data_IF_390206683613
#
_entry.id   IF_390206683613
#
_cell.length_a   1.000
_cell.length_b   1.000
_cell.length_c   1.000
_cell.angle_alpha   90.00
_cell.angle_beta   90.00
_cell.angle_gamma   90.00
#
_symmetry.space_group_name_H-M   'P 1'
#
loop_
_entity.id
_entity.type
_entity.pdbx_description
1 polymer ?
#
# COMPACT_ATOMS: atom_id res chain seq x y z
N UNK A 1 10.69 17.38 -10.18
CA UNK A 1 12.34 16.21 -9.94
C UNK A 1 13.11 17.22 -8.68
N UNK A 2 12.80 18.71 -8.15
CA UNK A 2 13.97 19.21 -7.55
C UNK A 2 13.23 18.70 -5.78
N UNK A 3 11.54 18.50 -5.85
CA UNK A 3 11.12 17.89 -4.59
C UNK A 3 11.29 16.51 -4.30
N UNK A 4 12.02 15.30 -5.56
CA UNK A 4 12.03 14.06 -5.36
C UNK A 4 13.51 14.17 -4.67
N UNK A 5 14.15 14.82 -5.20
CA UNK A 5 15.89 15.13 -4.79
C UNK A 5 16.18 15.67 -3.37
N UNK A 6 15.13 16.53 -3.13
CA UNK A 6 14.85 17.24 -1.52
C UNK A 6 14.70 15.64 -0.96
N UNK A 7 13.61 15.43 -1.35
CA UNK A 7 13.32 14.11 -0.05
C UNK A 7 14.35 13.08 -0.05
N UNK A 8 15.14 12.74 -0.97
CA UNK A 8 16.28 11.67 -0.82
C UNK A 8 17.25 12.90 -0.05
N UNK A 9 17.96 13.72 -0.63
CA UNK A 9 18.83 14.17 0.20
C UNK A 9 17.90 14.39 2.20
N UNK A 10 17.01 14.44 2.61
CA UNK A 10 16.68 14.59 3.91
C UNK A 10 17.13 12.99 4.37
N UNK A 11 16.40 12.34 3.40
CA UNK A 11 16.60 10.66 4.18
C UNK A 11 17.85 10.51 4.16
N UNK A 12 18.40 10.80 3.36
CA UNK A 12 20.21 10.35 3.72
C UNK A 12 20.94 11.02 4.53
N UNK A 13 20.67 12.52 5.04
CA UNK A 13 20.75 13.07 5.94
C UNK A 13 20.52 12.47 7.70
N UNK A 14 19.38 11.74 7.13
CA UNK A 14 18.66 11.27 8.33
C UNK A 14 19.66 9.70 8.79
N UNK A 15 19.92 8.87 7.75
CA UNK A 15 20.49 7.83 8.03
C UNK A 15 21.30 7.47 9.35
N UNK A 16 22.37 8.11 9.20
CA UNK A 16 23.82 8.17 10.51
C UNK A 16 22.32 7.89 11.76
N UNK A 17 21.47 8.88 11.65
CA UNK A 17 20.84 8.45 13.06
C UNK A 17 19.89 7.33 13.30
N UNK A 18 19.25 6.83 12.35
CA UNK A 18 18.95 4.93 11.96
C UNK A 18 19.67 3.93 12.43
N UNK A 19 20.97 4.14 12.33
CA UNK A 19 22.18 3.45 12.89
C UNK A 19 22.29 3.53 14.33
N UNK A 20 21.32 2.41 15.08
CA UNK A 20 22.26 2.59 16.58
C UNK A 20 22.60 1.05 16.72
N UNK A 21 23.54 1.17 16.81
CA UNK A 21 24.49 0.37 17.34
C UNK A 21 24.51 -1.15 16.36
N UNK A 22 23.74 -2.49 15.94
CA UNK A 22 23.59 -3.57 14.97
C UNK A 22 22.39 -3.83 14.38
N UNK A 23 21.83 -2.23 14.58
CA UNK A 23 20.21 -2.49 14.12
C UNK A 23 20.50 -1.28 13.44
N UNK A 24 19.95 -1.64 12.03
CA UNK A 24 19.39 -0.73 10.96
C UNK A 24 18.04 -0.36 10.95
N UNK A 25 17.47 0.53 11.14
CA UNK A 25 16.09 0.98 11.20
C UNK A 25 15.88 0.50 9.48
N UNK A 26 14.49 0.09 9.39
CA UNK A 26 14.06 0.27 8.37
C UNK A 26 13.07 1.51 7.97
N UNK A 27 13.25 1.79 6.99
CA UNK A 27 12.30 3.11 6.03
C UNK A 27 11.30 2.47 5.03
N UNK A 28 10.03 3.26 5.04
CA UNK A 28 9.04 3.08 4.71
C UNK A 28 8.82 4.28 4.10
N UNK A 29 8.17 4.52 2.71
CA UNK A 29 7.90 5.72 1.99
C UNK A 29 6.35 5.78 1.64
N UNK A 30 5.23 6.47 2.05
CA UNK A 30 3.70 6.08 1.57
C UNK A 30 3.62 6.74 -0.52
N UNK A 31 3.16 6.11 -1.15
CA UNK A 31 3.10 6.41 -2.38
C UNK A 31 1.38 6.39 -2.67
N UNK A 32 0.78 7.46 -3.49
CA UNK A 32 -0.40 8.10 -3.79
C UNK A 32 -0.60 6.37 -5.32
N UNK A 33 -2.00 6.02 -5.05
CA UNK A 33 -1.93 5.11 -6.03
C UNK A 33 -2.09 5.48 -7.93
N UNK A 34 -2.25 6.49 -7.16
CA UNK A 34 -2.70 7.60 -8.79
C UNK A 34 -1.25 7.87 -9.97
N UNK A 35 -0.03 7.36 -8.86
CA UNK A 35 1.27 7.83 -9.41
C UNK A 35 1.39 7.07 -10.14
N UNK A 36 0.86 5.34 -10.07
CA UNK A 36 0.97 4.41 -11.06
C UNK A 36 0.35 4.18 -12.45
N UNK A 37 -0.96 4.72 -11.87
CA UNK A 37 -1.92 4.63 -13.12
C UNK A 37 -2.49 6.12 -14.31
N UNK A 38 -1.58 6.80 -13.26
CA UNK A 38 -1.49 8.58 -14.12
C UNK A 38 -0.55 8.95 -14.44
N UNK A 39 0.11 9.15 -15.71
CA UNK A 39 2.19 9.21 -16.29
C UNK A 39 1.88 11.21 -15.62
N UNK A 40 0.85 11.84 -15.70
CA UNK A 40 1.28 12.93 -14.82
C UNK A 40 0.91 13.15 -13.87
N UNK A 41 1.15 12.81 -12.87
CA UNK A 41 0.64 11.99 -11.50
C UNK A 41 1.86 11.96 -10.63
N UNK A 42 2.98 12.00 -11.42
CA UNK A 42 4.79 12.03 -10.54
C UNK A 42 4.96 13.72 -10.77
N UNK A 43 4.55 14.51 -11.84
CA UNK A 43 4.57 15.32 -11.59
C UNK A 43 4.06 16.84 -10.64
N UNK A 44 3.02 16.53 -10.07
CA UNK A 44 1.46 17.16 -9.35
C UNK A 44 2.02 16.60 -7.84
N UNK A 45 2.47 15.13 -7.53
CA UNK A 45 2.53 14.75 -6.65
C UNK A 45 4.17 14.78 -5.94
N UNK A 46 4.85 14.81 -6.98
CA UNK A 46 6.50 15.14 -6.87
C UNK A 46 6.48 13.58 -5.95
N UNK A 47 6.21 12.81 -6.75
CA UNK A 47 6.72 10.85 -6.24
C UNK A 47 6.62 10.22 -8.08
N UNK A 48 7.80 8.69 -7.39
CA UNK A 48 8.10 8.22 -8.51
C UNK A 48 7.79 6.94 -7.97
N UNK A 49 7.43 5.87 -8.29
CA UNK A 49 7.26 4.23 -7.87
C UNK A 49 8.60 3.58 -8.00
N UNK A 50 9.77 3.65 -8.84
CA UNK A 50 11.17 3.68 -9.50
C UNK A 50 12.00 4.03 -8.43
N UNK A 51 11.68 5.24 -8.40
CA UNK A 51 12.65 5.86 -7.14
C UNK A 51 12.87 5.68 -6.16
N UNK A 52 11.19 5.91 -5.43
CA UNK A 52 10.92 5.25 -4.11
C UNK A 52 11.37 3.97 -3.60
N UNK A 53 10.87 3.15 -4.33
CA UNK A 53 11.27 1.81 -4.00
C UNK A 53 13.21 1.63 -4.46
N UNK A 54 13.93 2.31 -4.98
CA UNK A 54 15.63 1.97 -5.34
C UNK A 54 15.84 2.80 -3.73
N UNK A 55 15.31 3.55 -2.85
CA UNK A 55 15.45 4.31 -1.85
C UNK A 55 15.15 4.36 -0.87
N UNK A 56 13.97 3.64 -0.54
CA UNK A 56 13.46 2.73 0.44
C UNK A 56 13.32 1.22 0.46
N UNK A 57 13.18 0.82 2.00
CA UNK A 57 13.14 -0.35 2.43
C UNK A 57 11.95 -0.61 2.04
N UNK A 58 10.78 0.09 1.89
CA UNK A 58 9.49 -0.35 1.92
C UNK A 58 8.77 0.78 0.74
N UNK A 59 8.27 0.49 -0.30
CA UNK A 59 7.04 1.85 -0.46
C UNK A 59 5.24 1.55 -0.55
N UNK A 60 4.91 2.06 0.54
CA UNK A 60 3.71 1.63 0.68
C UNK A 60 2.51 2.11 -0.10
N UNK A 61 1.92 1.92 -1.19
CA UNK A 61 1.29 2.07 -2.24
C UNK A 61 -0.43 2.22 -1.44
N UNK A 62 -1.06 3.69 -1.42
CA UNK A 62 -1.95 3.88 -0.94
C UNK A 62 -3.36 3.68 -2.15
N UNK A 63 -3.56 2.21 -1.95
CA UNK A 63 -4.51 1.28 -2.91
C UNK A 63 -5.99 1.85 -2.25
N UNK A 64 -6.19 2.85 -2.63
CA UNK A 64 -7.80 3.55 -2.06
C UNK A 64 -8.54 4.02 -2.84
N UNK A 65 -9.16 3.27 -3.93
CA UNK A 65 -9.92 3.36 -4.80
C UNK A 65 -11.55 3.91 -4.77
N UNK A 66 -12.01 4.12 -3.65
CA UNK A 66 -12.91 5.17 -2.82
C UNK A 66 -12.54 6.39 -2.88
N UNK A 67 -11.09 6.64 -2.99
CA UNK A 67 -10.33 8.01 -2.66
C UNK A 67 -9.88 8.45 -3.87
N UNK A 68 -8.98 7.53 -4.84
CA UNK A 68 -8.41 7.51 -5.69
C UNK A 68 -9.14 8.47 -7.17
N UNK A 69 -10.25 7.13 -7.38
CA UNK A 69 -10.96 8.02 -8.14
C UNK A 69 -12.50 8.85 -8.06
N UNK A 70 -12.33 10.10 -8.76
CA UNK A 70 -13.00 11.41 -8.64
C UNK A 70 -14.90 11.37 -8.58
N UNK A 71 -15.15 10.18 -9.29
CA UNK A 71 -16.90 10.48 -9.03
C UNK A 71 -16.91 8.93 -8.00
N UNK A 72 -18.45 8.88 -7.37
CA UNK A 72 -18.23 7.31 -7.04
C UNK A 72 -18.60 5.89 -7.97
N UNK A 73 -17.84 5.28 -7.12
CA UNK A 73 -17.57 3.82 -8.05
C UNK A 73 -18.39 2.48 -7.36
N UNK A 74 -18.91 1.42 -7.76
CA UNK A 74 -19.49 0.50 -7.59
C UNK A 74 -18.39 -0.40 -6.78
N UNK A 75 -18.70 -1.45 -6.38
CA UNK A 75 -17.55 -2.15 -5.29
C UNK A 75 -17.25 -3.32 -6.62
N UNK A 76 -17.94 -3.60 -7.96
CA UNK A 76 -17.03 -4.52 -8.72
C UNK A 76 -16.00 -3.17 -9.36
N UNK A 77 -16.28 -2.04 -9.58
CA UNK A 77 -15.99 -1.02 -10.80
C UNK A 77 -14.16 -0.98 -9.51
N UNK A 78 -13.85 -0.74 -8.19
CA UNK A 78 -13.20 -0.71 -7.19
C UNK A 78 -12.38 -1.75 -7.00
N UNK A 79 -13.12 -3.19 -7.56
CA UNK A 79 -12.18 -4.55 -7.63
C UNK A 79 -11.34 -4.80 -8.90
N UNK A 80 -12.10 -3.93 -9.72
CA UNK A 80 -11.20 -4.03 -11.01
C UNK A 80 -10.51 -2.84 -11.36
N UNK A 81 -10.59 -2.09 -10.84
CA UNK A 81 -9.35 -0.47 -10.22
C UNK A 81 -7.56 -1.64 -9.23
N UNK A 82 -8.60 -1.78 -8.68
CA UNK A 82 -7.33 -2.78 -7.45
C UNK A 82 -6.49 -3.85 -8.32
N UNK A 83 -7.05 -4.47 -9.34
CA UNK A 83 -6.70 -5.72 -9.98
C UNK A 83 -6.05 -5.01 -11.25
N UNK A 84 -6.28 -4.28 -12.09
CA UNK A 84 -5.54 -3.06 -12.51
C UNK A 84 -4.24 -2.60 -12.35
N UNK A 85 -3.88 -1.78 -10.84
CA UNK A 85 -3.17 -1.45 -9.65
C UNK A 85 -1.98 -2.42 -9.43
N UNK A 86 -2.79 -3.56 -9.05
CA UNK A 86 -1.51 -4.46 -9.34
C UNK A 86 -0.67 -4.75 -10.34
N UNK A 87 -1.35 -5.37 -11.45
CA UNK A 87 -0.69 -5.57 -13.12
C UNK A 87 0.24 -4.19 -13.42
N UNK A 88 -0.11 -2.99 -12.93
CA UNK A 88 0.90 -1.94 -13.02
C UNK A 88 1.86 -2.09 -12.06
N UNK A 89 2.05 -1.92 -11.22
CA UNK A 89 2.83 -2.60 -10.00
C UNK A 89 3.76 -3.87 -10.35
N UNK A 90 3.57 -4.57 -10.77
CA UNK A 90 4.21 -5.89 -11.19
C UNK A 90 4.97 -5.55 -12.02
N UNK A 91 4.57 -4.60 -13.38
CA UNK A 91 5.45 -4.36 -14.37
C UNK A 91 6.25 -3.09 -13.94
N UNK A 92 6.17 -2.65 -13.05
CA UNK A 92 6.99 -1.22 -12.64
C UNK A 92 8.08 -1.52 -11.49
N UNK A 93 7.84 -1.94 -10.56
CA UNK A 93 8.51 -2.32 -9.18
C UNK A 93 8.92 -3.77 -8.57
N UNK A 94 9.72 -4.48 -7.77
CA UNK A 94 9.71 -5.53 -7.07
C UNK A 94 8.61 -5.74 -6.21
N UNK A 95 8.24 -6.69 -6.24
CA UNK A 95 7.49 -6.84 -5.38
C UNK A 95 7.39 -7.22 -3.44
N UNK A 96 8.76 -7.56 -3.34
CA UNK A 96 9.38 -7.55 -1.92
C UNK A 96 9.47 -6.25 -1.58
N UNK A 97 9.83 -4.99 -2.57
CA UNK A 97 9.76 -3.66 -1.74
C UNK A 97 8.33 -2.91 -1.88
N UNK A 98 7.74 -3.71 -2.46
CA UNK A 98 6.01 -2.75 -1.77
C UNK A 98 5.19 -3.46 -1.08
N UNK A 99 4.38 -2.59 0.57
CA UNK A 99 2.84 -2.74 0.48
C UNK A 99 1.42 -2.59 0.39
N UNK A 100 0.96 -2.61 0.34
CA UNK A 100 -0.38 -2.49 -0.43
C UNK A 100 -1.08 -1.87 0.39
N UNK A 101 -1.52 -0.80 1.08
CA UNK A 101 -2.11 -0.12 1.98
C UNK A 101 -3.78 0.38 1.44
N UNK A 102 -5.09 -0.08 2.00
CA UNK A 102 -6.24 0.12 1.42
C UNK A 102 -7.12 0.68 3.01
N UNK A 103 -8.17 1.61 2.06
CA UNK A 103 -8.75 2.00 3.11
C UNK A 103 -10.15 1.08 3.50
N UNK A 104 -10.07 1.33 5.00
CA UNK A 104 -10.94 0.40 5.96
C UNK A 104 -12.88 1.33 5.54
N UNK A 105 -12.23 2.65 5.21
CA UNK A 105 -13.49 3.56 5.38
C UNK A 105 -13.73 4.10 4.31
N UNK A 106 -14.85 4.19 3.50
CA UNK A 106 -15.09 5.29 2.21
C UNK A 106 -15.11 6.67 2.75
N UNK A 107 -14.39 7.45 3.06
CA UNK A 107 -14.27 8.90 2.90
C UNK A 107 -15.14 9.77 2.72
N UNK A 108 -15.74 9.58 1.51
CA UNK A 108 -16.75 10.12 1.06
C UNK A 108 -18.05 9.76 1.87
N UNK A 109 -18.52 8.95 1.94
CA UNK A 109 -19.66 8.44 2.52
C UNK A 109 -19.76 8.17 4.31
N UNK A 110 -18.43 8.11 4.41
CA UNK A 110 -18.02 8.13 5.77
C UNK A 110 -18.46 6.45 5.84
N UNK A 111 -18.61 5.13 5.43
CA UNK A 111 -19.19 4.32 6.03
C UNK A 111 -17.92 2.96 5.68
N UNK A 112 -18.18 2.44 6.98
CA UNK A 112 -16.74 1.31 6.73
C UNK A 112 -17.13 0.31 5.38
N UNK A 113 -15.89 -0.03 4.55
CA UNK A 113 -16.00 -0.51 3.98
C UNK A 113 -16.42 -2.11 4.46
N UNK A 114 -17.45 -2.89 3.66
CA UNK A 114 -17.47 -4.44 4.38
C UNK A 114 -15.87 -5.17 3.85
N UNK A 115 -16.15 -6.01 5.27
CA UNK A 115 -15.09 -6.85 5.78
C UNK A 115 -15.54 -7.85 4.19
N UNK A 116 -16.00 -8.31 3.73
CA UNK A 116 -16.06 -9.10 2.83
C UNK A 116 -15.45 -8.51 1.35
N UNK A 117 -15.41 -7.44 1.05
CA UNK A 117 -14.56 -6.59 0.01
C UNK A 117 -13.43 -6.11 0.36
N UNK A 118 -13.17 -6.18 1.81
CA UNK A 118 -11.66 -6.14 1.99
C UNK A 118 -10.56 -7.50 2.02
N UNK A 119 -11.71 -8.54 2.35
CA UNK A 119 -11.41 -9.79 2.15
C UNK A 119 -10.98 -10.59 0.48
N UNK A 120 -11.70 -9.98 -0.12
CA UNK A 120 -11.59 -10.29 -1.86
C UNK A 120 -10.20 -9.41 -1.93
N UNK A 121 -9.92 -7.97 -1.41
CA UNK A 121 -8.82 -7.50 -2.11
C UNK A 121 -7.62 -7.96 -1.13
N UNK A 122 -7.48 -8.92 -0.49
CA UNK A 122 -6.42 -9.52 0.18
C UNK A 122 -6.28 -10.54 -0.70
N UNK A 123 -7.34 -11.40 -0.77
CA UNK A 123 -7.22 -12.82 -1.53
C UNK A 123 -6.35 -12.90 -3.05
N UNK A 124 -7.05 -11.19 -3.36
CA UNK A 124 -6.38 -11.00 -5.18
C UNK A 124 -4.92 -10.21 -4.67
N UNK A 125 -4.78 -9.70 -3.75
CA UNK A 125 -2.77 -9.72 -3.44
C UNK A 125 -2.41 -10.98 -3.43
N UNK A 126 -3.03 -12.12 -2.16
CA UNK A 126 -2.24 -13.38 -2.31
C UNK A 126 -2.39 -14.28 -3.74
N UNK A 127 -3.50 -14.16 -4.65
CA UNK A 127 -3.35 -14.46 -5.46
C UNK A 127 -1.76 -14.40 -6.61
N UNK A 128 -1.68 -13.03 -6.73
CA UNK A 128 -0.53 -12.20 -6.95
C UNK A 128 0.79 -12.46 -6.58
N UNK A 129 0.86 -13.18 -5.11
CA UNK A 129 1.76 -13.73 -4.38
C UNK A 129 2.58 -12.37 -3.79
N UNK A 130 1.88 -11.41 -3.27
CA UNK A 130 1.83 -10.09 -2.65
C UNK A 130 1.06 -10.72 -1.40
N UNK A 131 2.21 -10.20 -0.43
CA UNK A 131 1.71 -10.47 0.98
C UNK A 131 2.26 -9.56 2.19
N UNK A 132 2.74 -8.51 1.30
CA UNK A 132 2.67 -7.04 2.36
C UNK A 132 1.51 -6.16 1.99
N UNK A 133 0.91 -6.33 2.76
CA UNK A 133 -0.56 -5.30 2.90
C UNK A 133 -0.96 -4.96 4.36
N UNK A 134 -1.84 -3.91 4.26
CA UNK A 134 -2.62 -3.17 5.44
C UNK A 134 -3.63 -2.55 5.13
N UNK A 135 -4.72 -2.14 6.18
CA UNK A 135 -5.75 -1.38 6.09
C UNK A 135 -5.28 -0.02 7.14
N UNK A 136 -6.25 0.71 6.86
CA UNK A 136 -6.46 2.12 7.89
C UNK A 136 -7.94 2.40 7.08
N UNK A 137 -8.49 3.06 8.32
CA UNK A 137 -8.19 2.98 9.84
C UNK A 137 -8.16 1.97 10.47
N UNK A 138 -8.17 1.78 11.59
CA UNK A 138 -8.57 0.40 12.50
C UNK A 138 -9.40 1.04 13.54
N UNK A 139 -10.63 0.33 14.11
CA UNK A 139 -11.37 1.17 15.14
C UNK A 139 -11.15 -0.23 16.13
N UNK A 140 -10.31 -0.04 17.26
CA UNK A 140 -10.59 -1.17 18.46
C UNK A 140 -11.34 -0.65 18.98
N UNK A 141 -11.96 0.40 18.95
CA UNK A 141 -13.36 0.46 20.34
C UNK A 141 -14.38 -0.19 19.52
N UNK A 142 -14.47 -0.13 18.16
CA UNK A 142 -16.09 -0.79 17.55
C UNK A 142 -16.01 -1.68 16.95
N UNK A 143 -14.36 -2.74 17.29
CA UNK A 143 -13.40 -3.73 16.27
C UNK A 143 -14.49 -3.82 14.56
N UNK A 144 -13.75 -2.88 13.97
CA UNK A 144 -14.04 -2.29 13.09
C UNK A 144 -12.79 -2.04 12.42
N UNK A 145 -12.18 -3.01 11.32
CA UNK A 145 -12.95 -4.15 10.49
C UNK A 145 -12.68 -4.98 11.90
N UNK A 146 -13.91 -6.24 11.72
CA UNK A 146 -13.63 -7.25 12.95
C UNK A 146 -12.71 -8.13 12.61
N UNK A 147 -11.62 -7.74 14.17
CA UNK A 147 -10.50 -8.37 13.64
C UNK A 147 -10.52 -10.07 13.69
N UNK A 148 -12.08 -10.70 14.48
CA UNK A 148 -11.58 -12.19 14.13
C UNK A 148 -12.19 -12.84 12.50
N UNK A 149 -12.87 -11.59 11.80
CA UNK A 149 -12.79 -12.17 10.43
C UNK A 149 -11.51 -11.54 9.33
N UNK A 150 -10.67 -10.72 10.10
CA UNK A 150 -9.60 -10.06 9.27
C UNK A 150 -8.40 -10.77 9.86
N UNK A 151 -7.86 -11.29 10.68
CA UNK A 151 -7.11 -12.29 11.38
C UNK A 151 -6.07 -13.06 10.28
N UNK A 152 -7.09 -13.91 10.20
CA UNK A 152 -6.98 -15.48 9.37
C UNK A 152 -6.26 -14.74 7.73
N UNK A 153 -5.97 -13.40 7.67
CA UNK A 153 -5.08 -13.14 6.04
C UNK A 153 -4.25 -12.55 6.91
N UNK A 154 -4.00 -12.02 7.62
CA UNK A 154 -2.77 -11.81 8.33
C UNK A 154 -1.50 -12.53 8.69
N UNK A 155 -2.50 -13.85 9.11
CA UNK A 155 -1.44 -14.67 10.20
C UNK A 155 -0.44 -15.46 9.00
N UNK A 156 0.56 -15.20 9.10
CA UNK A 156 1.49 -16.34 8.26
C UNK A 156 1.59 -17.50 8.43
N UNK A 157 1.15 -18.71 7.63
CA UNK A 157 1.18 -19.81 7.90
C UNK A 157 2.26 -20.37 7.77
N UNK A 158 2.76 -20.80 8.81
CA UNK A 158 4.41 -20.98 9.12
C UNK A 158 4.67 -22.41 8.27
N UNK A 159 3.55 -23.12 7.30
CA UNK A 159 3.59 -24.02 7.13
C UNK A 159 3.31 -24.02 5.14
N UNK A 160 3.85 -22.50 4.96
CA UNK A 160 4.54 -22.91 2.89
C UNK A 160 5.53 -23.01 3.22
N UNK A 161 5.92 -23.99 3.02
CA UNK A 161 7.24 -24.84 2.10
C UNK A 161 8.81 -24.15 3.16
N UNK A 162 8.87 -24.62 3.85
CA UNK A 162 10.62 -24.94 4.27
C UNK A 162 11.08 -25.79 2.66
N UNK A 163 11.67 -25.27 2.02
CA UNK A 163 12.37 -25.67 0.80
C UNK A 163 13.36 -27.07 1.70
#
# INVERSE_FOLDING_TARGET
QDLILLTHQLTDALKPYFLRGSYSLKTARNLYASVITNPNAEEWLAQNLKTLTENYDTTAIMAMPYMENEQPISQEEAYQWFASLIENVKAQAPLDKVLFEFQAVNWRTQKPIPESELIDWMKLLQKNHIYSYGYYPDNFLTNQPDLNKMKPYFSVNTNVGKP
#
